data_IF_042137402319
#
_entry.id   IF_042137402319
#
_cell.length_a   1.000
_cell.length_b   1.000
_cell.length_c   1.000
_cell.angle_alpha   90.00
_cell.angle_beta   90.00
_cell.angle_gamma   90.00
#
_symmetry.space_group_name_H-M   'P 1'
#
loop_
_entity.id
_entity.type
_entity.pdbx_description
1 polymer ?
#
# COMPACT_ATOMS: atom_id res chain seq x y z
N UNK A 1 14.41 -24.38 -27.98
CA UNK A 1 13.20 -23.82 -27.03
C UNK A 1 12.99 -22.82 -27.93
N UNK A 2 11.53 -22.43 -28.06
CA UNK A 2 10.89 -21.42 -28.30
C UNK A 2 11.37 -19.92 -28.62
N UNK A 3 11.56 -19.86 -30.04
CA UNK A 3 12.14 -18.32 -30.24
C UNK A 3 11.20 -16.94 -29.89
N UNK A 4 9.95 -17.16 -30.08
CA UNK A 4 8.82 -16.40 -30.05
C UNK A 4 7.93 -16.64 -28.69
N UNK A 5 7.21 -15.22 -28.55
CA UNK A 5 5.89 -15.70 -27.95
C UNK A 5 4.62 -16.33 -28.23
N UNK A 6 4.58 -16.43 -29.47
CA UNK A 6 3.57 -16.90 -29.99
C UNK A 6 4.05 -18.47 -30.53
N UNK A 7 5.53 -18.66 -30.76
CA UNK A 7 5.77 -20.30 -30.64
C UNK A 7 6.08 -20.73 -29.12
N UNK A 8 5.55 -19.99 -28.07
CA UNK A 8 5.21 -20.16 -26.77
C UNK A 8 4.19 -20.69 -27.02
N UNK A 9 3.13 -19.93 -27.21
CA UNK A 9 1.27 -20.51 -26.99
C UNK A 9 1.12 -21.56 -27.99
N UNK A 10 1.92 -21.68 -29.30
CA UNK A 10 1.79 -22.74 -30.13
C UNK A 10 2.20 -24.38 -29.08
N UNK A 11 3.02 -23.74 -28.74
CA UNK A 11 3.80 -25.03 -27.80
C UNK A 11 3.00 -25.61 -26.69
N UNK A 12 3.04 -24.81 -25.77
CA UNK A 12 1.43 -24.87 -24.82
C UNK A 12 0.15 -25.59 -25.44
N UNK A 13 -0.10 -24.74 -26.23
CA UNK A 13 -1.60 -25.53 -26.93
C UNK A 13 -0.89 -26.91 -27.32
N UNK A 14 -0.15 -27.41 -27.79
CA UNK A 14 0.61 -28.76 -28.53
C UNK A 14 0.66 -29.81 -27.00
N UNK A 15 0.62 -29.25 -26.17
CA UNK A 15 0.70 -29.93 -24.91
C UNK A 15 -0.72 -29.82 -24.39
N UNK A 16 -1.56 -29.69 -24.80
CA UNK A 16 -3.08 -29.61 -24.48
C UNK A 16 -3.37 -28.66 -23.12
N UNK A 17 -2.27 -27.25 -23.02
CA UNK A 17 -2.94 -26.09 -22.55
C UNK A 17 -4.13 -25.95 -23.08
N UNK A 18 -4.81 -24.56 -21.55
CA UNK A 18 -5.62 -24.14 -22.69
C UNK A 18 -5.52 -22.69 -23.13
N UNK A 19 -5.56 -22.18 -23.85
CA UNK A 19 -5.03 -20.69 -24.29
C UNK A 19 -6.21 -19.74 -24.52
N UNK A 20 -5.71 -18.31 -24.61
CA UNK A 20 -6.80 -17.15 -24.62
C UNK A 20 -7.23 -17.89 -26.39
N UNK A 21 -8.62 -17.86 -26.71
CA UNK A 21 -9.33 -18.04 -28.05
C UNK A 21 -9.02 -17.07 -28.82
N UNK A 22 -8.80 -15.84 -28.51
CA UNK A 22 -8.48 -14.27 -28.75
C UNK A 22 -7.15 -14.06 -28.78
N UNK A 23 -6.26 -15.18 -28.51
CA UNK A 23 -4.63 -14.46 -28.71
C UNK A 23 -4.27 -14.35 -30.39
N UNK A 24 -3.82 -13.33 -30.76
CA UNK A 24 -3.18 -13.31 -32.35
C UNK A 24 -1.83 -12.76 -32.27
N UNK A 25 -1.11 -12.91 -33.50
CA UNK A 25 -0.22 -11.89 -33.70
C UNK A 25 -0.40 -10.40 -34.44
N UNK A 26 0.40 -9.75 -34.21
CA UNK A 26 -0.21 -8.54 -34.75
C UNK A 26 1.57 -8.07 -35.25
N UNK A 27 1.07 -6.83 -36.42
CA UNK A 27 2.38 -6.78 -36.72
C UNK A 27 2.12 -4.94 -36.58
N UNK A 28 3.42 -4.12 -36.23
CA UNK A 28 3.20 -2.62 -35.67
C UNK A 28 2.06 -2.14 -34.75
N UNK A 29 2.19 -1.13 -34.20
CA UNK A 29 1.43 -0.48 -32.82
C UNK A 29 0.06 -0.17 -33.58
N UNK A 30 0.19 0.08 -35.29
CA UNK A 30 -1.80 0.24 -35.83
C UNK A 30 -2.52 -0.72 -35.33
N UNK A 31 -2.23 -1.96 -35.60
CA UNK A 31 -2.39 -2.90 -35.69
C UNK A 31 -2.84 -3.65 -34.23
N UNK A 32 -1.83 -3.26 -33.54
CA UNK A 32 -2.36 -3.49 -32.11
C UNK A 32 -3.38 -2.68 -31.33
N UNK A 33 -3.48 -1.42 -31.86
CA UNK A 33 -5.08 -0.23 -31.36
C UNK A 33 -6.16 -0.35 -32.10
N UNK A 34 -6.01 -1.24 -32.88
CA UNK A 34 -6.89 -1.26 -34.17
C UNK A 34 -7.49 -2.76 -33.48
N UNK A 35 -7.03 -3.60 -33.01
CA UNK A 35 -7.01 -4.58 -32.26
C UNK A 35 -7.63 -4.55 -31.15
N UNK A 36 -7.27 -3.54 -29.94
CA UNK A 36 -7.62 -2.98 -28.91
C UNK A 36 -9.12 -2.43 -28.64
N UNK A 37 -9.31 -1.46 -30.25
CA UNK A 37 -10.94 -0.97 -29.94
C UNK A 37 -11.74 -2.03 -30.58
N UNK A 38 -11.25 -2.99 -31.84
CA UNK A 38 -12.24 -4.33 -31.85
C UNK A 38 -12.88 -5.51 -30.69
N UNK A 39 -11.31 -5.35 -29.62
CA UNK A 39 -11.86 -6.27 -28.86
C UNK A 39 -12.47 -5.42 -27.91
N UNK A 40 -12.58 -4.47 -27.55
CA UNK A 40 -13.38 -3.12 -26.98
C UNK A 40 -14.93 -3.32 -27.05
N UNK A 41 -15.05 -3.58 -28.57
CA UNK A 41 -16.73 -3.61 -28.72
C UNK A 41 -17.28 -5.19 -28.43
N UNK A 42 -16.09 -6.35 -28.56
CA UNK A 42 -16.53 -7.46 -28.04
C UNK A 42 -16.89 -8.03 -26.97
N UNK A 43 -16.44 -7.29 -26.07
CA UNK A 43 -15.88 -7.16 -24.62
C UNK A 43 -17.14 -8.38 -23.92
N UNK A 44 -18.64 -7.37 -24.11
CA UNK A 44 -19.84 -7.70 -23.62
C UNK A 44 -20.59 -9.24 -24.01
N UNK A 45 -19.60 -9.79 -25.03
CA UNK A 45 -19.93 -11.26 -26.03
C UNK A 45 -19.33 -11.99 -25.65
N UNK A 46 -18.35 -11.53 -25.04
CA UNK A 46 -17.27 -12.70 -24.51
C UNK A 46 -17.80 -13.47 -23.03
N UNK A 47 -17.54 -14.99 -23.12
CA UNK A 47 -18.25 -16.03 -21.84
C UNK A 47 -17.66 -15.51 -20.37
N UNK A 48 -16.71 -14.70 -21.05
CA UNK A 48 -15.91 -14.39 -19.09
C UNK A 48 -15.33 -12.99 -19.57
N UNK A 49 -15.07 -11.94 -18.37
CA UNK A 49 -14.68 -10.68 -18.46
C UNK A 49 -13.71 -10.28 -18.41
N UNK A 50 -13.00 -9.03 -19.22
CA UNK A 50 -12.10 -8.88 -19.76
C UNK A 50 -11.72 -7.27 -19.54
N UNK A 51 -10.50 -6.82 -19.10
CA UNK A 51 -10.15 -5.21 -18.69
C UNK A 51 -9.45 -4.34 -19.75
N UNK A 52 -8.95 -5.19 -20.68
CA UNK A 52 -7.70 -4.87 -21.97
C UNK A 52 -7.16 -6.00 -21.98
N UNK A 53 -6.58 -5.22 -23.66
CA UNK A 53 -5.38 -6.54 -23.98
C UNK A 53 -4.32 -6.29 -23.28
N UNK A 54 -3.02 -7.25 -23.55
CA UNK A 54 -1.79 -7.16 -23.03
C UNK A 54 -1.22 -7.66 -24.19
N UNK A 55 -0.04 -6.49 -24.71
CA UNK A 55 0.54 -6.59 -25.66
C UNK A 55 2.19 -6.93 -25.27
N UNK A 56 2.53 -7.52 -25.80
CA UNK A 56 4.04 -8.17 -25.68
C UNK A 56 5.14 -8.64 -26.99
N UNK A 57 6.14 -7.97 -26.95
CA UNK A 57 7.14 -8.35 -28.30
C UNK A 57 7.09 -9.62 -28.81
N UNK A 58 7.15 -9.78 -29.92
CA UNK A 58 7.09 -11.03 -30.14
C UNK A 58 8.75 -12.08 -29.91
N UNK A 59 9.62 -11.18 -29.79
CA UNK A 59 11.04 -11.68 -29.82
C UNK A 59 11.51 -11.92 -28.48
N UNK A 60 11.82 -13.21 -28.16
CA UNK A 60 12.29 -13.46 -26.66
C UNK A 60 13.63 -12.94 -26.19
N UNK A 61 14.00 -12.80 -27.22
CA UNK A 61 15.39 -12.49 -27.32
C UNK A 61 15.43 -10.66 -26.83
N UNK A 62 14.71 -9.99 -26.94
CA UNK A 62 14.03 -8.72 -27.08
C UNK A 62 13.92 -8.36 -25.52
N UNK A 63 13.00 -9.22 -24.80
CA UNK A 63 12.68 -9.65 -23.57
C UNK A 63 14.24 -9.29 -22.15
N UNK A 64 15.22 -9.99 -22.77
CA UNK A 64 16.42 -9.65 -22.29
C UNK A 64 17.04 -8.67 -22.23
N UNK A 65 17.12 -8.62 -23.35
CA UNK A 65 17.72 -6.88 -23.79
C UNK A 65 16.86 -5.59 -23.51
N UNK A 66 15.22 -5.69 -23.08
CA UNK A 66 14.74 -4.73 -22.54
C UNK A 66 14.79 -4.71 -20.88
N UNK A 67 14.74 -5.95 -20.59
CA UNK A 67 14.69 -6.06 -18.78
C UNK A 67 13.10 -5.71 -18.44
N UNK A 68 13.57 -5.37 -17.04
CA UNK A 68 12.04 -5.32 -16.36
C UNK A 68 12.68 -3.87 -15.42
N UNK A 69 11.65 -2.73 -15.37
CA UNK A 69 11.78 -2.40 -14.07
C UNK A 69 11.10 -2.21 -13.22
N UNK A 70 11.40 -2.56 -11.87
CA UNK A 70 10.97 -2.45 -10.46
C UNK A 70 10.42 -4.19 -10.33
N UNK A 71 9.20 -4.40 -10.91
CA UNK A 71 8.11 -5.67 -10.84
C UNK A 71 7.81 -5.66 -12.19
N UNK A 72 7.85 -4.65 -13.57
CA UNK A 72 7.06 -4.40 -14.48
C UNK A 72 8.14 -4.59 -15.62
N UNK A 73 7.57 -5.59 -16.57
CA UNK A 73 8.65 -6.24 -17.82
C UNK A 73 8.37 -4.77 -18.63
N UNK A 74 9.95 -4.32 -19.08
CA UNK A 74 9.80 -3.32 -20.77
C UNK A 74 8.92 -3.73 -21.52
N UNK A 75 8.94 -4.98 -22.38
CA UNK A 75 8.51 -5.77 -23.28
C UNK A 75 7.15 -6.02 -22.98
N UNK A 76 6.44 -5.85 -22.28
CA UNK A 76 5.16 -5.66 -22.37
C UNK A 76 4.19 -4.76 -21.91
N UNK A 77 2.96 -4.58 -22.43
CA UNK A 77 1.87 -3.43 -21.64
C UNK A 77 0.69 -4.00 -21.72
N UNK A 78 0.29 -3.92 -20.53
CA UNK A 78 -1.34 -4.03 -20.58
C UNK A 78 -2.22 -2.35 -21.07
N UNK A 79 -2.76 -2.31 -22.13
CA UNK A 79 -3.68 -1.67 -22.78
C UNK A 79 -5.59 -2.01 -21.85
N UNK A 80 -5.73 -1.19 -21.21
CA UNK A 80 -6.97 -1.16 -20.37
C UNK A 80 -7.83 -0.75 -21.29
N UNK A 81 -8.85 -1.21 -21.28
CA UNK A 81 -9.95 -0.45 -21.78
C UNK A 81 -10.49 0.73 -21.15
N UNK A 82 -11.23 1.57 -22.08
CA UNK A 82 -12.13 2.74 -21.09
C UNK A 82 -13.16 2.05 -19.59
N UNK A 83 -12.98 2.49 -19.04
CA UNK A 83 -13.70 2.00 -17.62
C UNK A 83 -14.90 2.29 -17.78
N UNK A 84 -16.04 1.49 -17.39
CA UNK A 84 -17.25 1.43 -17.35
C UNK A 84 -17.56 2.39 -16.47
N UNK A 85 -18.46 3.37 -16.83
CA UNK A 85 -18.50 4.47 -16.03
C UNK A 85 -20.23 4.17 -15.55
N UNK A 86 -21.02 4.82 -15.01
CA UNK A 86 -22.55 5.16 -14.62
C UNK A 86 -22.80 5.84 -13.92
N UNK A 87 -24.11 6.63 -14.01
CA UNK A 87 -24.33 7.70 -13.56
C UNK A 87 -25.66 6.98 -12.08
N UNK A 88 -25.08 7.63 -10.89
CA UNK A 88 -25.98 7.48 -10.09
C UNK A 88 -26.04 8.59 -8.73
N UNK A 89 -27.34 8.73 -7.84
CA UNK A 89 -27.43 9.44 -7.05
C UNK A 89 -26.21 9.13 -5.39
N UNK A 90 -26.63 10.68 -4.95
CA UNK A 90 -25.71 10.45 -3.42
C UNK A 90 -26.92 10.41 -2.50
N UNK A 91 -27.12 9.12 -1.60
CA UNK A 91 -27.60 9.64 -1.23
C UNK A 91 -27.65 9.87 0.40
N UNK A 92 -26.53 9.81 0.64
CA UNK A 92 -26.16 9.91 1.92
C UNK A 92 -24.55 10.33 2.08
N UNK A 93 -23.42 10.49 2.95
CA UNK A 93 -22.46 11.20 3.31
C UNK A 93 -21.99 11.14 4.56
N UNK A 94 -21.35 9.91 4.68
CA UNK A 94 -20.87 9.08 6.34
C UNK A 94 -19.36 9.26 6.42
N UNK A 95 -19.15 9.68 7.40
CA UNK A 95 -17.69 10.02 7.96
C UNK A 95 -17.14 8.53 8.59
N UNK A 96 -16.38 7.89 8.32
CA UNK A 96 -15.90 6.23 8.36
C UNK A 96 -14.53 6.47 9.49
N UNK A 97 -13.98 5.86 10.04
CA UNK A 97 -13.06 6.46 10.68
C UNK A 97 -12.10 4.98 10.46
N UNK A 98 -11.00 5.10 10.14
CA UNK A 98 -9.69 4.00 9.98
C UNK A 98 -9.14 3.65 11.12
N UNK A 99 -8.02 2.19 10.73
CA UNK A 99 -6.81 2.24 11.61
C UNK A 99 -6.23 3.37 12.24
N UNK A 100 -5.47 4.76 11.22
CA UNK A 100 -5.14 5.49 11.58
C UNK A 100 -5.60 6.95 12.09
N UNK A 101 -6.72 6.43 12.89
CA UNK A 101 -7.57 8.13 13.20
C UNK A 101 -8.70 8.71 11.42
N UNK A 102 -7.36 8.32 10.40
CA UNK A 102 -8.05 8.93 9.54
C UNK A 102 -9.60 8.85 9.11
N UNK A 103 -10.09 9.97 9.16
CA UNK A 103 -11.78 10.28 8.82
C UNK A 103 -11.94 10.39 7.46
N UNK A 104 -12.68 9.50 6.81
CA UNK A 104 -12.58 9.60 5.22
C UNK A 104 -14.65 9.45 5.27
N UNK A 105 -14.55 10.28 4.28
CA UNK A 105 -15.91 10.58 3.96
C UNK A 105 -16.25 9.49 2.76
N UNK A 106 -17.65 8.61 3.22
CA UNK A 106 -18.11 7.52 1.45
C UNK A 106 -19.16 8.03 1.42
N UNK A 107 -19.24 8.16 0.30
CA UNK A 107 -20.74 8.98 -0.02
C UNK A 107 -21.66 6.99 -0.58
N UNK A 108 -22.92 7.18 -0.03
CA UNK A 108 -23.98 6.02 -0.26
C UNK A 108 -24.54 6.37 -1.39
N UNK A 109 -24.51 5.37 -2.29
CA UNK A 109 -25.34 5.85 -4.00
C UNK A 109 -26.61 5.10 -3.83
N UNK A 110 -27.49 5.47 -4.51
CA UNK A 110 -28.62 4.84 -5.24
C UNK A 110 -27.71 3.31 -6.09
N UNK A 111 -28.18 2.21 -5.87
CA UNK A 111 -27.59 0.69 -6.27
C UNK A 111 -27.22 1.35 -7.95
N UNK A 112 -26.37 1.20 -8.49
CA UNK A 112 -25.86 1.32 -9.73
C UNK A 112 -24.85 -0.08 -10.44
N UNK A 113 -25.45 -0.59 -11.72
CA UNK A 113 -24.69 -1.66 -12.39
C UNK A 113 -23.21 -0.64 -13.09
N UNK A 114 -22.19 -1.47 -12.96
CA UNK A 114 -21.13 -0.91 -13.36
C UNK A 114 -19.94 -1.96 -13.45
N UNK A 115 -19.72 -2.30 -14.42
CA UNK A 115 -18.81 -3.60 -14.66
C UNK A 115 -19.07 -5.09 -14.14
N UNK A 116 -20.53 -5.43 -14.29
CA UNK A 116 -20.99 -6.47 -14.02
C UNK A 116 -21.50 -6.87 -12.00
N UNK A 117 -21.12 -5.40 -11.60
CA UNK A 117 -21.35 -5.53 -10.39
C UNK A 117 -22.13 -4.45 -9.95
N UNK A 118 -23.36 -4.26 -8.88
CA UNK A 118 -23.78 -3.23 -7.67
C UNK A 118 -22.94 -2.35 -7.03
N UNK A 119 -22.66 -1.33 -7.33
CA UNK A 119 -21.93 -0.69 -6.17
C UNK A 119 -23.07 0.20 -5.36
N UNK A 120 -22.76 0.73 -4.39
CA UNK A 120 -23.54 1.22 -3.03
C UNK A 120 -23.19 1.93 -3.00
N UNK A 121 -21.45 1.99 -2.62
CA UNK A 121 -20.64 2.91 -1.67
C UNK A 121 -19.52 2.95 -2.25
N UNK A 122 -18.69 4.92 -2.29
CA UNK A 122 -17.98 5.15 -2.80
C UNK A 122 -17.67 5.98 -2.00
N UNK A 123 -15.64 5.86 -1.90
CA UNK A 123 -14.72 7.07 -0.86
C UNK A 123 -14.85 8.34 -2.06
N UNK A 124 -14.92 9.48 -0.71
CA UNK A 124 -14.73 10.54 -1.14
C UNK A 124 -13.25 11.28 -0.97
N UNK A 125 -12.62 10.30 -0.51
CA UNK A 125 -11.36 10.28 -0.30
C UNK A 125 -10.88 11.55 0.89
N UNK A 126 -11.44 12.37 0.74
CA UNK A 126 -10.87 13.69 2.07
C UNK A 126 -12.02 14.61 1.70
N UNK A 127 -11.65 15.80 2.96
CA UNK A 127 -12.22 16.55 2.70
C UNK A 127 -12.13 17.76 1.23
N UNK A 128 -10.63 18.41 0.92
CA UNK A 128 -10.84 18.76 -0.03
C UNK A 128 -11.08 18.14 -1.67
N UNK A 129 -11.03 17.13 -1.77
CA UNK A 129 -11.94 16.59 -2.90
C UNK A 129 -13.08 16.83 -2.99
N UNK A 130 -14.08 16.60 -1.97
CA UNK A 130 -14.88 16.94 -1.35
C UNK A 130 -15.65 17.97 -1.83
N UNK A 131 -14.92 19.47 -1.78
CA UNK A 131 -14.97 20.55 -2.05
C UNK A 131 -14.38 20.90 -3.56
N UNK A 132 -13.07 20.43 -4.27
CA UNK A 132 -12.95 20.35 -5.32
C UNK A 132 -13.87 20.06 -6.41
N UNK A 133 -14.42 18.88 -5.99
CA UNK A 133 -15.47 18.50 -6.79
C UNK A 133 -17.36 19.26 -6.70
N UNK A 134 -17.39 19.72 -5.54
CA UNK A 134 -18.28 20.42 -5.11
C UNK A 134 -19.29 19.40 -4.76
N UNK A 135 -19.04 18.23 -4.09
CA UNK A 135 -19.92 16.91 -3.97
C UNK A 135 -21.22 16.98 -2.82
N UNK A 136 -21.83 17.09 -2.82
CA UNK A 136 -23.17 17.46 -1.93
C UNK A 136 -23.95 15.85 -1.73
N UNK A 137 -24.84 15.55 -0.71
CA UNK A 137 -25.99 14.95 -0.55
C UNK A 137 -27.38 14.90 -1.51
N UNK A 138 -27.64 14.36 -2.53
CA UNK A 138 -28.91 14.18 -3.30
C UNK A 138 -28.26 14.75 -4.95
N UNK A 139 -27.38 15.09 -5.20
CA UNK A 139 -25.94 15.21 -6.77
C UNK A 139 -26.46 14.03 -7.32
N UNK A 140 -26.59 14.14 -8.87
CA UNK A 140 -26.31 13.31 -9.68
C UNK A 140 -24.63 13.07 -9.91
N UNK A 141 -24.04 11.81 -9.73
CA UNK A 141 -22.78 11.69 -10.11
C UNK A 141 -22.04 10.52 -10.64
N UNK A 142 -21.73 10.98 -11.74
CA UNK A 142 -20.86 10.21 -12.37
C UNK A 142 -19.59 9.48 -11.90
N UNK A 143 -20.03 7.92 -11.72
CA UNK A 143 -19.18 7.03 -10.63
C UNK A 143 -18.34 6.07 -12.13
N UNK A 144 -17.21 5.66 -11.91
CA UNK A 144 -16.01 4.91 -12.83
C UNK A 144 -15.48 3.91 -12.09
N UNK A 145 -15.66 2.88 -12.48
CA UNK A 145 -14.98 1.67 -12.03
C UNK A 145 -13.62 1.21 -12.87
N UNK A 146 -12.50 2.10 -12.26
CA UNK A 146 -11.28 2.51 -13.01
C UNK A 146 -10.46 1.03 -12.55
N UNK A 147 -10.33 0.18 -14.26
CA UNK A 147 -9.46 -1.48 -14.10
C UNK A 147 -10.30 -2.13 -13.01
N UNK A 148 -11.41 -2.57 -13.08
CA UNK A 148 -12.14 -3.28 -12.01
C UNK A 148 -12.30 -3.52 -11.17
N UNK A 149 -11.47 -2.28 -10.33
CA UNK A 149 -11.04 -3.00 -8.47
C UNK A 149 -12.12 -1.94 -7.65
N UNK A 150 -11.37 -0.33 -7.70
CA UNK A 150 -12.48 0.43 -6.61
C UNK A 150 -13.27 1.29 -7.27
N UNK A 151 -14.74 1.35 -7.02
CA UNK A 151 -15.11 2.49 -7.83
C UNK A 151 -14.91 3.70 -7.52
N UNK A 152 -15.02 5.30 -7.98
CA UNK A 152 -14.48 6.06 -7.20
C UNK A 152 -15.55 7.79 -8.45
N UNK A 153 -16.11 8.75 -7.49
CA UNK A 153 -16.42 9.25 -8.24
C UNK A 153 -16.01 10.45 -9.11
N UNK A 154 -16.12 10.47 -10.25
CA UNK A 154 -15.17 11.08 -11.58
C UNK A 154 -16.09 12.76 -11.05
N UNK A 155 -17.51 13.03 -11.35
CA UNK A 155 -17.11 14.17 -11.11
C UNK A 155 -19.07 14.23 -10.97
N UNK A 156 -19.74 15.28 -10.61
CA UNK A 156 -20.80 16.13 -10.14
C UNK A 156 -21.67 16.25 -11.28
N UNK A 157 -22.29 15.84 -11.97
CA UNK A 157 -23.31 16.23 -13.16
C UNK A 157 -24.14 17.08 -12.81
N UNK A 158 -23.63 18.61 -13.74
CA UNK A 158 -24.24 19.46 -13.35
C UNK A 158 -25.25 19.96 -14.96
N UNK A 159 -26.44 20.76 -14.56
CA UNK A 159 -27.19 21.11 -15.84
C UNK A 159 -26.51 21.38 -17.05
N UNK A 160 -25.47 21.91 -17.13
CA UNK A 160 -24.30 22.24 -18.49
C UNK A 160 -23.55 20.82 -18.47
N UNK A 161 -24.05 20.03 -18.80
CA UNK A 161 -23.11 18.98 -19.43
C UNK A 161 -23.24 19.35 -21.19
N UNK A 162 -22.01 19.10 -21.63
CA UNK A 162 -22.02 19.18 -23.27
C UNK A 162 -22.99 18.36 -24.17
N UNK A 163 -23.88 19.44 -25.33
CA UNK A 163 -24.71 18.84 -26.38
C UNK A 163 -24.00 17.30 -27.00
N UNK A 164 -24.59 16.37 -26.46
CA UNK A 164 -24.69 15.38 -27.16
C UNK A 164 -24.45 13.75 -25.96
N UNK A 165 -24.29 13.85 -24.96
CA UNK A 165 -24.52 12.97 -23.94
C UNK A 165 -25.85 12.45 -23.12
N UNK A 166 -26.77 13.74 -22.98
CA UNK A 166 -28.02 13.50 -22.67
C UNK A 166 -28.78 13.02 -23.05
N UNK A 167 -28.58 12.82 -24.33
CA UNK A 167 -29.74 11.73 -25.10
C UNK A 167 -29.57 10.10 -24.80
N UNK A 168 -28.28 10.03 -24.48
CA UNK A 168 -27.62 8.43 -24.51
C UNK A 168 -28.51 8.02 -22.97
N UNK A 169 -28.88 8.28 -22.34
CA UNK A 169 -29.28 8.03 -20.70
C UNK A 169 -30.46 8.56 -20.29
N UNK A 170 -31.30 9.52 -21.13
CA UNK A 170 -32.61 9.21 -20.00
C UNK A 170 -32.47 10.48 -18.44
N UNK A 171 -31.49 10.48 -18.18
CA UNK A 171 -31.02 10.96 -17.21
C UNK A 171 -31.50 12.64 -16.51
N UNK A 172 -32.50 13.09 -15.72
CA UNK A 172 -32.64 13.48 -15.13
C UNK A 172 -31.26 14.43 -14.08
N UNK A 173 -30.29 15.54 -14.35
CA UNK A 173 -29.66 16.57 -13.82
C UNK A 173 -30.00 17.18 -12.81
N UNK A 174 -29.88 16.52 -11.56
CA UNK A 174 -30.50 17.14 -10.72
C UNK A 174 -29.13 17.31 -9.16
N UNK A 175 -29.49 18.95 -8.71
CA UNK A 175 -28.89 19.53 -7.52
C UNK A 175 -30.58 19.53 -6.96
N UNK A 176 -30.73 18.79 -5.45
CA UNK A 176 -31.96 19.42 -4.90
C UNK A 176 -31.44 20.63 -4.55
N UNK A 177 -32.90 21.72 -4.59
CA UNK A 177 -32.67 23.55 -4.28
C UNK A 177 -32.59 22.94 -2.89
N UNK A 178 -31.53 23.47 -2.45
CA UNK A 178 -31.21 24.04 -0.64
C UNK A 178 -29.97 22.86 -0.09
N UNK A 179 -29.28 21.66 -1.37
CA UNK A 179 -28.45 20.82 -1.03
C UNK A 179 -27.37 21.96 -0.66
N UNK A 180 -26.92 21.26 0.92
CA UNK A 180 -25.53 22.14 1.53
C UNK A 180 -24.26 21.52 1.17
N UNK A 181 -23.84 22.21 1.71
CA UNK A 181 -21.96 21.61 1.31
C UNK A 181 -21.81 20.44 2.38
N UNK A 182 -21.38 19.62 2.08
CA UNK A 182 -20.80 18.52 2.95
C UNK A 182 -19.32 19.03 4.11
N UNK A 183 -19.60 19.07 5.33
CA UNK A 183 -18.22 19.29 5.65
C UNK A 183 -17.72 17.93 6.87
N UNK A 184 -16.63 17.64 7.19
CA UNK A 184 -16.21 16.54 8.07
C UNK A 184 -16.99 17.08 9.59
N UNK A 185 -17.48 15.75 10.28
CA UNK A 185 -17.57 16.78 11.48
C UNK A 185 -16.33 16.73 12.39
N UNK A 186 -16.59 17.89 13.03
CA UNK A 186 -15.59 18.87 14.06
C UNK A 186 -15.06 17.60 15.18
N UNK A 187 -16.11 16.50 15.49
CA UNK A 187 -16.03 15.11 16.37
C UNK A 187 -16.14 13.84 15.48
N UNK A 188 -15.28 13.32 16.50
CA UNK A 188 -14.84 11.65 15.71
C UNK A 188 -16.48 11.22 15.85
N UNK A 189 -17.08 11.24 14.72
CA UNK A 189 -18.48 10.49 14.87
C UNK A 189 -18.55 8.88 15.14
N UNK A 190 -17.49 8.22 16.47
CA UNK A 190 -17.48 6.71 16.84
C UNK A 190 -17.07 7.24 18.45
N UNK A 191 -15.97 8.48 18.76
CA UNK A 191 -16.02 8.34 20.53
C UNK A 191 -16.03 9.82 21.01
N UNK A 192 -16.08 10.43 19.62
CA UNK A 192 -16.70 11.75 20.21
C UNK A 192 -15.58 12.81 20.62
N UNK A 193 -14.27 12.19 20.53
CA UNK A 193 -12.91 13.42 20.63
C UNK A 193 -13.00 14.24 19.46
N UNK A 194 -11.78 15.04 19.85
CA UNK A 194 -11.57 16.11 18.78
C UNK A 194 -11.12 15.32 17.27
N UNK A 195 -11.17 16.00 15.87
CA UNK A 195 -10.49 15.29 15.05
C UNK A 195 -9.55 16.68 14.62
N UNK A 196 -8.66 16.53 14.30
CA UNK A 196 -7.72 17.58 13.21
C UNK A 196 -7.01 16.88 12.13
N UNK A 197 -6.85 18.02 11.25
CA UNK A 197 -6.40 18.15 9.82
C UNK A 197 -4.77 18.64 10.22
N UNK A 198 -4.08 18.00 10.17
CA UNK A 198 -2.36 18.09 10.18
C UNK A 198 -1.95 19.27 9.24
N UNK A 199 -1.08 20.08 9.95
CA UNK A 199 -0.81 20.81 9.27
C UNK A 199 0.25 20.49 7.57
N UNK A 200 0.08 20.50 6.52
CA UNK A 200 0.68 19.75 5.03
C UNK A 200 -0.20 18.57 4.61
N UNK A 201 -1.48 17.95 5.54
CA UNK A 201 -1.82 17.15 5.25
C UNK A 201 -3.23 17.10 4.92
N UNK A 202 -3.45 16.53 3.69
CA UNK A 202 -4.77 16.05 3.54
C UNK A 202 -5.74 15.36 3.96
N UNK A 203 -5.82 14.91 5.31
CA UNK A 203 -6.57 13.84 5.71
C UNK A 203 -6.59 14.15 7.08
N UNK A 204 -7.59 14.48 7.56
CA UNK A 204 -8.76 14.52 8.59
C UNK A 204 -8.50 13.44 9.80
N UNK A 205 -8.13 13.51 10.89
CA UNK A 205 -7.69 12.80 12.03
C UNK A 205 -8.24 12.64 13.27
N UNK A 206 -8.80 11.54 14.20
CA UNK A 206 -9.55 11.56 15.08
C UNK A 206 -8.28 11.28 16.19
N UNK A 207 -8.02 11.90 17.31
CA UNK A 207 -6.68 11.92 17.91
C UNK A 207 -6.59 10.88 19.10
N UNK A 208 -7.74 10.39 19.28
CA UNK A 208 -7.93 9.58 20.25
C UNK A 208 -7.19 8.06 19.73
N UNK A 209 -6.37 7.80 20.31
CA UNK A 209 -5.82 6.28 19.41
C UNK A 209 -6.36 4.87 20.41
N UNK A 210 -7.57 5.45 21.63
CA UNK A 210 -8.29 4.56 22.06
C UNK A 210 -9.76 4.62 21.28
N UNK A 211 -9.63 5.02 20.69
CA UNK A 211 -11.24 5.27 20.10
C UNK A 211 -11.74 3.90 19.24
N UNK A 212 -13.10 3.14 19.58
CA UNK A 212 -13.39 1.85 19.47
C UNK A 212 -13.13 1.59 17.85
N UNK A 213 -13.18 2.53 16.95
CA UNK A 213 -13.20 2.58 15.22
C UNK A 213 -11.54 2.00 15.08
N UNK A 214 -10.64 2.81 15.57
CA UNK A 214 -9.15 2.44 15.68
C UNK A 214 -8.80 0.90 16.18
N UNK A 215 -9.39 0.91 17.42
CA UNK A 215 -9.12 -0.73 17.94
C UNK A 215 -9.19 -1.42 17.26
N UNK A 216 -10.72 -1.34 16.67
CA UNK A 216 -11.30 -2.65 15.83
C UNK A 216 -10.80 -2.88 14.96
N UNK A 217 -10.12 -1.74 13.81
CA UNK A 217 -9.37 -1.69 12.70
C UNK A 217 -8.27 -2.48 12.85
N UNK A 218 -7.50 -2.02 13.97
CA UNK A 218 -6.26 -2.44 14.60
C UNK A 218 -6.40 -4.09 14.93
N UNK A 219 -6.59 -4.52 15.65
CA UNK A 219 -7.36 -6.25 15.44
C UNK A 219 -7.26 -6.50 14.71
N UNK A 220 -8.43 -6.03 13.50
CA UNK A 220 -8.67 -6.61 12.41
C UNK A 220 -7.03 -6.53 11.08
N UNK A 221 -6.48 -5.77 11.25
CA UNK A 221 -5.44 -5.73 10.47
C UNK A 221 -4.37 -6.53 11.15
N UNK A 222 -3.85 -6.83 12.66
CA UNK A 222 -3.08 -7.63 13.40
C UNK A 222 -3.56 -9.46 12.69
N UNK A 223 -5.06 -9.24 12.81
CA UNK A 223 -4.90 -10.90 12.36
C UNK A 223 -4.87 -10.89 10.71
N UNK A 224 -4.89 -9.93 9.95
CA UNK A 224 -4.82 -10.09 8.70
C UNK A 224 -3.83 -11.13 7.61
N UNK A 225 -4.22 -11.49 6.95
CA UNK A 225 -2.92 -12.70 6.21
C UNK A 225 -1.34 -12.34 6.08
N UNK A 226 -1.77 -11.08 6.21
CA UNK A 226 -0.27 -10.22 6.09
C UNK A 226 0.47 -9.62 7.55
N UNK A 227 0.10 -9.76 8.24
CA UNK A 227 0.27 -9.48 9.72
C UNK A 227 0.38 -10.86 10.27
N UNK A 228 -0.73 -11.31 11.31
CA UNK A 228 -0.31 -12.43 12.46
C UNK A 228 -1.20 -13.49 11.49
N UNK A 229 -2.00 -13.36 10.37
CA UNK A 229 -2.71 -14.70 10.05
C UNK A 229 -3.50 -15.44 10.66
N UNK A 230 -4.53 -14.59 11.67
CA UNK A 230 -5.27 -15.51 12.20
C UNK A 230 -6.70 -15.71 12.05
N UNK A 231 -6.90 -16.95 11.56
CA UNK A 231 -8.09 -17.35 10.86
C UNK A 231 -9.39 -17.36 11.81
N UNK A 232 -10.22 -17.36 11.21
CA UNK A 232 -11.59 -17.27 11.83
C UNK A 232 -11.75 -15.76 12.23
N UNK A 233 -10.47 -14.83 13.10
CA UNK A 233 -10.81 -13.10 13.37
C UNK A 233 -11.18 -12.73 12.07
N UNK A 234 -12.52 -12.61 12.32
CA UNK A 234 -13.51 -11.38 10.84
C UNK A 234 -14.19 -10.40 11.39
N UNK A 235 -14.31 -9.31 10.45
CA UNK A 235 -14.57 -8.26 11.05
C UNK A 235 -15.54 -8.16 11.84
N UNK A 236 -17.00 -9.06 11.46
CA UNK A 236 -18.21 -8.73 12.36
C UNK A 236 -17.61 -9.58 13.87
N UNK A 237 -16.70 -10.34 14.42
CA UNK A 237 -15.96 -10.48 15.52
C UNK A 237 -15.85 -9.75 16.17
N UNK A 238 -14.79 -9.35 15.53
CA UNK A 238 -13.85 -8.16 15.92
C UNK A 238 -14.59 -6.89 16.66
N UNK A 239 -15.83 -6.70 15.61
CA UNK A 239 -16.73 -5.88 16.49
C UNK A 239 -17.67 -6.37 17.76
N UNK A 240 -17.46 -7.34 17.85
CA UNK A 240 -18.62 -8.22 19.00
C UNK A 240 -17.56 -8.07 20.23
N UNK A 241 -16.24 -8.54 19.65
CA UNK A 241 -15.28 -8.54 20.79
C UNK A 241 -14.63 -7.37 21.45
N UNK A 242 -14.72 -6.00 20.84
CA UNK A 242 -15.00 -5.15 20.89
C UNK A 242 -15.98 -4.09 21.84
N UNK A 243 -16.96 -4.56 21.30
CA UNK A 243 -18.34 -3.63 22.03
C UNK A 243 -18.67 -4.55 22.71
N UNK A 244 -18.40 -5.71 23.12
CA UNK A 244 -18.52 -6.14 24.79
C UNK A 244 -17.40 -6.28 25.84
N UNK A 245 -16.35 -5.59 25.56
CA UNK A 245 -15.04 -4.80 25.82
C UNK A 245 -14.33 -6.04 26.16
N UNK A 246 -14.46 -7.45 25.68
CA UNK A 246 -13.74 -9.07 25.62
C UNK A 246 -12.77 -8.35 25.46
N UNK A 247 -12.15 -7.42 24.44
CA UNK A 247 -10.84 -7.32 23.69
C UNK A 247 -10.80 -5.24 23.36
N UNK A 248 -9.76 -5.07 24.08
CA UNK A 248 -9.40 -3.25 24.04
C UNK A 248 -8.06 -2.90 23.27
N UNK A 249 -7.01 -3.80 23.09
CA UNK A 249 -5.85 -3.84 21.92
C UNK A 249 -5.55 -5.51 21.76
N UNK A 250 -4.72 -5.39 20.46
CA UNK A 250 -4.38 -6.74 20.21
C UNK A 250 -3.79 -7.47 21.18
N UNK A 251 -3.01 -6.89 21.94
CA UNK A 251 -2.79 -8.32 23.11
C UNK A 251 -3.56 -8.76 23.94
N UNK A 252 -4.71 -8.36 23.96
CA UNK A 252 -5.80 -8.88 24.71
C UNK A 252 -6.73 -10.04 24.11
N UNK A 253 -6.11 -10.14 22.91
CA UNK A 253 -6.48 -11.19 22.08
C UNK A 253 -5.86 -12.93 22.68
N UNK A 254 -4.46 -12.54 23.03
CA UNK A 254 -3.92 -13.97 23.58
C UNK A 254 -4.60 -13.87 25.31
N UNK A 255 -5.44 -13.15 25.79
CA UNK A 255 -5.63 -13.58 27.31
C UNK A 255 -7.30 -14.15 27.27
N UNK A 256 -7.41 -14.19 25.76
CA UNK A 256 -9.26 -14.79 25.14
C UNK A 256 -9.24 -16.17 25.89
N UNK A 257 -10.82 -16.38 26.30
CA UNK A 257 -11.39 -18.01 26.74
C UNK A 257 -12.23 -18.44 25.54
N UNK A 258 -11.76 -19.13 25.58
CA UNK A 258 -13.06 -20.23 24.81
C UNK A 258 -14.56 -20.10 24.70
N UNK A 259 -14.55 -20.21 26.56
CA UNK A 259 -15.93 -20.26 27.37
C UNK A 259 -16.81 -18.81 26.67
N UNK A 260 -15.73 -17.69 26.96
CA UNK A 260 -16.59 -16.52 26.44
C UNK A 260 -16.49 -16.05 25.03
N UNK A 261 -15.59 -16.43 24.25
CA UNK A 261 -15.93 -16.23 23.22
C UNK A 261 -17.25 -17.05 22.45
N UNK A 262 -17.21 -18.01 22.98
CA UNK A 262 -18.72 -19.05 22.76
C UNK A 262 -20.00 -18.72 22.97
N UNK A 263 -19.79 -16.99 24.03
CA UNK A 263 -21.06 -16.66 24.68
C UNK A 263 -21.44 -15.43 23.70
N UNK A 264 -20.76 -15.33 22.35
CA UNK A 264 -20.98 -14.31 21.39
C UNK A 264 -22.32 -14.72 20.09
N UNK A 265 -22.61 -14.13 19.39
CA UNK A 265 -23.56 -14.32 18.19
C UNK A 265 -23.10 -14.54 17.04
N UNK A 266 -23.98 -15.79 16.86
CA UNK A 266 -23.19 -16.99 15.73
C UNK A 266 -21.93 -17.88 15.90
N UNK A 267 -21.53 -17.25 17.13
CA UNK A 267 -20.30 -18.48 17.76
C UNK A 267 -20.84 -19.55 18.71
N UNK A 268 -20.05 -20.64 18.65
CA UNK A 268 -20.98 -22.06 19.45
C UNK A 268 -18.91 -22.51 19.64
N UNK A 269 -19.58 -23.39 21.13
CA UNK A 269 -18.01 -24.06 21.28
C UNK A 269 -17.24 -24.34 20.83
N UNK A 270 -17.25 -25.26 19.43
CA UNK A 270 -16.44 -24.95 18.52
C UNK A 270 -15.74 -24.21 17.66
N UNK A 271 -16.22 -23.18 17.58
CA UNK A 271 -15.89 -22.46 16.78
C UNK A 271 -15.17 -21.28 17.81
N UNK A 272 -15.45 -20.90 19.16
CA UNK A 272 -14.79 -20.28 20.23
C UNK A 272 -13.04 -21.19 20.35
N UNK A 273 -13.18 -22.12 20.61
CA UNK A 273 -11.84 -23.51 20.82
C UNK A 273 -10.98 -23.21 19.39
N UNK A 274 -11.85 -22.83 18.22
CA UNK A 274 -10.87 -22.71 16.51
C UNK A 274 -10.44 -21.84 16.83
N UNK A 275 -10.61 -20.84 17.07
CA UNK A 275 -10.29 -19.30 17.49
C UNK A 275 -8.81 -19.20 18.15
N UNK A 276 -9.11 -19.64 19.13
CA UNK A 276 -7.96 -19.64 20.86
C UNK A 276 -7.14 -19.97 19.82
N UNK A 277 -7.41 -21.23 19.38
CA UNK A 277 -5.92 -22.62 18.63
C UNK A 277 -5.58 -21.40 17.58
N UNK A 278 -6.02 -20.94 16.33
CA UNK A 278 -5.79 -20.10 15.78
C UNK A 278 -4.78 -19.20 16.46
N UNK A 279 -5.35 -17.83 17.42
CA UNK A 279 -4.59 -16.70 17.82
C UNK A 279 -3.57 -17.44 18.83
N UNK A 280 -3.22 -18.46 19.48
CA UNK A 280 -2.07 -19.24 19.94
C UNK A 280 -1.17 -19.83 18.70
N UNK A 281 -1.59 -20.37 17.64
CA UNK A 281 -0.87 -20.57 16.89
C UNK A 281 -0.10 -19.06 15.83
N UNK A 282 -0.95 -18.14 15.99
CA UNK A 282 -0.24 -16.98 15.10
C UNK A 282 0.81 -16.63 16.24
N UNK A 283 1.14 -16.66 17.35
CA UNK A 283 2.75 -16.46 17.76
C UNK A 283 3.57 -17.16 17.28
N UNK A 284 3.36 -18.22 16.51
CA UNK A 284 4.63 -19.13 15.68
C UNK A 284 4.34 -18.44 14.41
N UNK A 285 3.66 -17.52 13.41
CA UNK A 285 3.87 -16.66 12.56
C UNK A 285 4.24 -15.30 12.40
N UNK A 286 4.24 -15.17 13.80
CA UNK A 286 4.57 -13.49 14.21
C UNK A 286 6.26 -13.14 13.73
N UNK A 287 6.89 -13.33 12.83
CA UNK A 287 8.24 -12.87 12.04
C UNK A 287 8.34 -11.15 12.56
N UNK A 288 9.36 -11.08 12.63
CA UNK A 288 9.53 -9.03 13.38
C UNK A 288 8.75 -8.65 11.82
N UNK A 289 9.00 -8.80 10.81
CA UNK A 289 8.63 -8.18 9.49
C UNK A 289 7.12 -8.16 9.73
N UNK A 290 6.44 -9.03 10.31
CA UNK A 290 4.93 -9.42 10.29
C UNK A 290 4.48 -8.58 11.28
N UNK A 291 4.99 -8.46 12.71
CA UNK A 291 4.75 -8.27 13.70
C UNK A 291 4.83 -6.45 13.62
N UNK A 292 6.18 -5.95 13.05
CA UNK A 292 6.33 -4.44 12.78
C UNK A 292 5.16 -3.82 11.50
N UNK A 293 4.65 -5.11 10.61
CA UNK A 293 3.05 -4.44 9.57
C UNK A 293 2.05 -4.83 10.64
N UNK A 294 2.24 -5.56 11.27
CA UNK A 294 1.01 -5.69 12.39
C UNK A 294 0.47 -4.75 13.18
N UNK A 295 1.77 -4.27 14.22
CA UNK A 295 1.41 -2.99 14.41
C UNK A 295 1.05 -1.70 13.90
N UNK A 296 0.69 -1.47 13.03
CA UNK A 296 -0.36 -0.71 11.42
C UNK A 296 0.19 0.41 12.36
N UNK A 297 1.67 1.16 12.09
CA UNK A 297 2.49 2.12 12.42
C UNK A 297 2.28 3.03 11.15
N UNK A 298 1.82 4.12 11.25
CA UNK A 298 1.48 5.40 10.07
C UNK A 298 2.50 5.43 8.56
N UNK A 299 2.26 5.03 7.54
CA UNK A 299 3.17 5.08 6.57
C UNK A 299 4.17 3.51 6.26
N UNK A 300 4.07 2.99 7.45
CA UNK A 300 4.63 1.94 7.70
C UNK A 300 3.84 0.45 6.65
N UNK A 301 4.09 0.06 5.50
CA UNK A 301 3.56 -0.58 4.78
C UNK A 301 4.00 -1.73 4.61
N UNK A 302 3.78 -2.83 4.31
CA UNK A 302 4.47 -4.00 4.49
C UNK A 302 5.81 -4.24 4.05
N UNK A 303 6.25 -3.47 2.19
CA UNK A 303 7.41 -3.63 1.58
C UNK A 303 8.02 -2.61 3.36
N UNK A 304 7.91 -1.61 3.64
CA UNK A 304 8.53 -0.79 4.40
C UNK A 304 8.76 -1.83 5.80
N UNK A 305 7.98 -2.19 6.37
CA UNK A 305 8.13 -3.20 7.14
C UNK A 305 9.18 -4.39 7.24
N UNK A 306 9.17 -4.92 6.08
CA UNK A 306 10.34 -5.73 5.70
C UNK A 306 11.64 -4.77 5.90
N UNK A 307 11.86 -3.81 5.40
CA UNK A 307 12.84 -3.40 4.88
C UNK A 307 13.40 -2.98 6.68
N UNK A 308 12.81 -2.58 7.32
CA UNK A 308 13.05 -2.35 8.97
C UNK A 308 13.12 -3.11 9.66
N UNK A 309 12.52 -4.34 9.97
CA UNK A 309 12.82 -5.60 10.27
C UNK A 309 13.99 -6.09 9.96
N UNK A 310 14.82 -5.80 8.75
CA UNK A 310 16.13 -6.31 7.99
C UNK A 310 17.30 -5.42 8.70
N UNK A 311 17.27 -4.20 8.65
CA UNK A 311 17.70 -2.99 9.60
C UNK A 311 17.96 -3.06 10.66
N UNK A 312 16.62 -3.55 11.55
CA UNK A 312 16.74 -3.69 12.99
C UNK A 312 16.88 -4.48 13.40
N UNK A 313 16.49 -5.34 13.16
CA UNK A 313 16.64 -7.25 13.81
C UNK A 313 15.70 -7.38 15.03
N UNK A 314 15.43 -6.23 16.12
CA UNK A 314 14.21 -6.30 16.92
C UNK A 314 13.53 -4.91 16.63
N UNK A 315 11.96 -5.50 17.36
CA UNK A 315 11.36 -4.17 18.26
C UNK A 315 12.31 -3.07 19.14
N UNK A 316 13.01 -3.58 19.80
CA UNK A 316 13.46 -2.64 21.11
C UNK A 316 14.66 -1.79 19.92
N UNK A 317 15.60 -2.46 19.32
CA UNK A 317 16.38 -1.96 18.22
C UNK A 317 15.59 -0.85 17.48
N UNK A 318 14.53 -0.99 16.80
CA UNK A 318 13.58 -0.14 16.33
C UNK A 318 12.92 1.24 16.89
N UNK A 319 12.75 0.85 18.15
CA UNK A 319 12.44 2.03 19.30
C UNK A 319 13.32 2.69 19.63
N UNK A 320 14.46 2.23 19.32
CA UNK A 320 15.80 3.47 20.14
C UNK A 320 16.38 3.69 18.43
N UNK A 321 15.51 3.89 17.57
CA UNK A 321 15.98 4.79 16.46
C UNK A 321 16.27 6.28 16.38
N UNK A 322 17.40 6.89 16.03
CA UNK A 322 17.16 7.99 16.01
C UNK A 322 16.62 8.23 14.26
N UNK A 323 16.00 9.79 14.48
CA UNK A 323 16.42 10.08 12.69
C UNK A 323 17.02 9.47 11.96
N UNK A 324 18.66 9.95 12.20
CA UNK A 324 19.59 9.58 11.21
C UNK A 324 19.63 8.72 10.65
N UNK A 325 19.48 7.03 11.41
CA UNK A 325 19.13 5.96 11.46
C UNK A 325 17.93 5.24 11.17
N UNK A 326 17.50 5.76 11.15
CA UNK A 326 15.96 5.91 10.30
C UNK A 326 16.00 5.92 8.54
N UNK A 327 16.23 7.29 8.71
CA UNK A 327 16.60 8.06 7.11
C UNK A 327 17.77 7.43 6.13
N UNK A 328 18.65 6.61 6.82
CA UNK A 328 19.16 5.53 6.09
C UNK A 328 18.77 4.18 5.82
N UNK A 329 17.56 4.04 6.38
CA UNK A 329 16.47 2.58 5.97
C UNK A 329 16.02 3.16 4.23
N UNK A 330 16.27 2.10 2.78
CA UNK A 330 15.59 2.75 2.12
C UNK A 330 14.29 2.65 2.18
N UNK A 331 13.60 3.66 1.36
CA UNK A 331 12.43 3.63 1.54
C UNK A 331 11.05 4.74 2.82
N UNK A 332 12.79 4.85 3.05
CA UNK A 332 11.95 5.85 4.58
C UNK A 332 12.57 7.33 4.45
N UNK A 333 11.31 7.70 4.32
CA UNK A 333 11.65 9.33 4.64
C UNK A 333 11.28 10.40 5.74
N UNK A 334 11.47 11.73 6.01
CA UNK A 334 11.19 12.49 7.11
C UNK A 334 9.75 11.99 7.62
N UNK A 335 8.68 11.66 6.89
CA UNK A 335 7.27 11.35 7.47
C UNK A 335 7.33 10.29 8.42
N UNK A 336 7.57 9.39 7.25
CA UNK A 336 7.88 8.05 7.77
C UNK A 336 8.43 7.99 9.09
N UNK A 337 9.75 8.22 8.99
CA UNK A 337 10.42 8.76 10.17
C UNK A 337 9.94 9.02 11.69
N UNK A 338 9.51 10.33 11.68
CA UNK A 338 8.40 10.82 12.36
C UNK A 338 7.34 10.27 12.74
N UNK A 339 6.61 9.44 11.94
CA UNK A 339 5.21 8.68 12.48
C UNK A 339 5.91 7.40 12.80
N UNK A 340 7.02 6.04 13.00
CA UNK A 340 7.70 5.49 13.80
C UNK A 340 8.26 6.16 15.30
N UNK A 341 8.73 7.44 15.06
CA UNK A 341 9.00 7.53 16.35
C UNK A 341 7.84 7.99 17.40
N UNK A 342 7.12 8.70 16.68
CA UNK A 342 5.86 9.02 17.81
C UNK A 342 4.75 7.96 17.81
N UNK A 343 4.78 7.04 17.05
CA UNK A 343 4.20 5.73 17.63
C UNK A 343 5.03 5.07 18.63
N UNK A 344 6.75 5.29 18.92
CA UNK A 344 7.32 4.48 19.97
C UNK A 344 7.64 5.60 20.80
N UNK A 345 7.37 6.71 20.76
CA UNK A 345 6.98 7.74 21.74
C UNK A 345 5.62 7.83 22.76
N UNK A 346 4.48 7.30 22.25
CA UNK A 346 3.04 7.04 22.41
C UNK A 346 3.39 6.06 23.41
N UNK A 347 3.00 6.22 25.44
CA UNK A 347 3.36 5.65 26.26
C UNK A 347 2.17 4.19 26.19
N UNK A 348 1.44 4.28 25.84
CA UNK A 348 -0.06 3.34 25.06
C UNK A 348 0.82 2.21 24.29
N UNK A 349 1.31 2.84 23.40
CA UNK A 349 2.18 1.57 22.43
C UNK A 349 2.75 0.75 23.08
N UNK A 350 3.75 2.04 24.25
CA UNK A 350 4.97 1.27 24.82
C UNK A 350 4.31 -0.36 25.77
N UNK A 351 3.24 0.56 26.58
CA UNK A 351 2.85 -0.55 26.99
C UNK A 351 2.23 -1.98 26.41
N UNK A 352 1.82 -1.42 25.34
CA UNK A 352 1.28 -2.81 24.32
C UNK A 352 2.12 -3.63 23.71
N UNK A 353 3.40 -2.78 23.78
CA UNK A 353 4.67 -4.11 23.04
C UNK A 353 4.98 -4.94 24.28
N UNK A 354 5.43 -4.48 25.65
CA UNK A 354 5.23 -5.07 26.41
C UNK A 354 4.14 -6.24 27.00
N UNK A 355 2.80 -6.15 26.84
CA UNK A 355 1.99 -7.09 27.26
C UNK A 355 1.95 -7.92 25.97
N UNK A 356 2.57 -7.73 24.42
CA UNK A 356 2.64 -8.66 23.72
C UNK A 356 4.11 -9.14 23.72
N UNK A 357 5.13 -8.92 24.58
CA UNK A 357 6.04 -9.78 25.19
C UNK A 357 5.36 -10.60 26.39
N UNK A 358 4.76 -10.11 26.90
CA UNK A 358 4.62 -11.18 28.10
C UNK A 358 3.21 -12.22 27.28
N UNK A 359 3.09 -11.84 26.37
CA UNK A 359 2.27 -13.00 25.91
C UNK A 359 3.62 -14.14 24.69
N UNK A 360 4.73 -13.48 24.89
CA UNK A 360 5.46 -14.67 24.30
C UNK A 360 5.76 -13.73 22.59
N UNK A 361 5.43 -13.15 22.44
CA UNK A 361 5.52 -11.80 20.74
C UNK A 361 6.87 -10.93 20.84
N UNK A 362 7.55 -11.32 20.50
CA UNK A 362 9.24 -10.41 21.00
C UNK A 362 10.12 -11.39 19.68
N UNK A 363 9.91 -11.18 18.63
CA UNK A 363 10.54 -11.56 17.19
C UNK A 363 11.74 -10.91 17.35
N UNK A 364 13.04 -11.84 17.10
CA UNK A 364 14.15 -11.35 16.62
C UNK A 364 14.25 -12.11 15.37
N UNK A 365 14.97 -11.16 14.44
CA UNK A 365 15.89 -11.24 12.92
C UNK A 365 17.10 -11.13 12.89
N UNK A 366 17.99 -12.45 13.11
CA UNK A 366 19.04 -12.50 13.20
C UNK A 366 19.41 -11.20 11.88
N UNK A 367 20.04 -10.27 11.88
CA UNK A 367 20.71 -9.63 11.00
C UNK A 367 21.52 -10.71 10.15
N UNK A 368 21.38 -10.84 8.75
CA UNK A 368 22.32 -10.99 8.01
C UNK A 368 23.52 -11.31 8.41
N UNK A 369 24.33 -11.96 8.25
CA UNK A 369 25.82 -11.84 8.59
C UNK A 369 26.33 -11.29 7.68
N UNK A 370 26.44 -9.58 7.28
CA UNK A 370 26.99 -9.40 6.28
C UNK A 370 28.84 -9.14 6.39
N UNK A 371 29.23 -10.50 6.02
CA UNK A 371 30.35 -10.71 5.30
C UNK A 371 30.59 -10.28 4.01
N UNK A 372 31.67 -8.58 4.45
CA UNK A 372 32.43 -8.36 2.54
C UNK A 372 33.07 -7.17 2.99
N UNK A 373 33.28 -6.01 2.83
CA UNK A 373 34.64 -5.62 2.84
C UNK A 373 34.24 -4.18 3.22
N UNK A 374 32.90 -3.87 2.80
CA UNK A 374 32.26 -2.56 3.44
C UNK A 374 31.06 -2.74 4.72
N UNK A 375 31.35 -4.16 5.96
CA UNK A 375 30.78 -4.39 6.98
C UNK A 375 30.82 -3.01 7.64
N UNK A 376 29.82 -2.52 8.13
CA UNK A 376 29.71 -1.54 8.89
C UNK A 376 29.63 0.16 8.22
N UNK A 377 30.16 0.43 7.37
CA UNK A 377 29.93 1.46 6.46
C UNK A 377 28.80 2.21 5.89
N UNK A 378 28.45 3.20 6.57
CA UNK A 378 27.56 3.59 5.62
C UNK A 378 28.36 4.55 4.52
N UNK A 379 27.61 4.17 3.77
CA UNK A 379 28.38 4.87 2.33
C UNK A 379 26.76 6.08 1.53
N UNK A 380 27.20 7.22 0.66
CA UNK A 380 25.84 8.12 0.05
C UNK A 380 27.00 7.97 -1.44
N UNK A 381 26.49 7.67 -1.99
CA UNK A 381 26.71 7.90 -3.88
C UNK A 381 26.17 9.28 -4.57
N UNK A 382 27.00 10.01 -4.82
CA UNK A 382 26.24 11.11 -5.59
C UNK A 382 27.51 11.41 -6.63
N UNK A 383 26.07 12.10 -7.60
CA UNK A 383 26.92 12.37 -9.26
C UNK A 383 26.34 10.98 -9.84
N UNK A 384 27.42 11.06 -11.51
CA UNK A 384 27.19 9.91 -11.47
C UNK A 384 28.41 9.47 -12.40
N UNK A 385 28.59 8.22 -12.26
CA UNK A 385 29.84 7.25 -12.15
C UNK A 385 29.94 6.31 -13.28
N UNK A 386 30.98 6.50 -13.69
CA UNK A 386 31.67 5.71 -14.94
C UNK A 386 31.56 4.26 -15.69
N UNK A 387 31.91 3.99 -14.47
CA UNK A 387 31.68 2.03 -14.55
C UNK A 387 30.38 1.36 -14.46
N UNK A 388 28.88 2.21 -13.57
CA UNK A 388 28.29 1.86 -12.98
C UNK A 388 26.80 2.77 -12.45
N UNK A 389 25.50 2.37 -12.80
CA UNK A 389 24.88 3.31 -12.01
C UNK A 389 25.02 3.43 -10.70
N UNK A 390 23.95 4.38 -10.46
CA UNK A 390 23.98 4.71 -8.60
C UNK A 390 23.08 3.48 -7.87
N UNK A 391 22.12 3.02 -8.77
CA UNK A 391 21.43 1.77 -7.98
C UNK A 391 22.49 0.82 -8.06
N UNK A 392 23.49 0.02 -8.86
CA UNK A 392 24.14 -1.01 -9.26
C UNK A 392 25.01 -0.59 -8.19
N UNK A 393 25.61 0.62 -7.96
CA UNK A 393 26.81 1.10 -6.71
C UNK A 393 25.71 0.49 -5.19
N UNK A 394 24.69 1.22 -5.22
CA UNK A 394 23.89 0.99 -3.55
C UNK A 394 23.82 -0.47 -3.55
N UNK A 395 23.93 -1.64 -4.86
CA UNK A 395 23.33 -2.85 -4.59
C UNK A 395 24.77 -3.44 -4.40
N UNK A 396 25.50 -2.89 -4.55
CA UNK A 396 27.47 -3.26 -4.50
C UNK A 396 27.89 -2.82 -3.41
N UNK A 397 27.68 -1.88 -2.70
CA UNK A 397 27.58 -1.34 -1.16
C UNK A 397 26.84 -2.56 -0.42
N UNK A 398 25.83 -3.07 -0.37
CA UNK A 398 24.53 -3.54 0.21
C UNK A 398 25.47 -5.50 0.26
N UNK A 399 25.73 -5.84 -0.73
CA UNK A 399 26.77 -6.74 -1.13
C UNK A 399 27.28 -6.81 -0.68
N UNK A 400 28.71 -6.02 -0.22
CA UNK A 400 29.42 -6.19 0.46
C UNK A 400 29.45 -5.69 1.94
N UNK A 401 28.07 -5.89 2.18
CA UNK A 401 27.87 -5.77 4.02
C UNK A 401 27.59 -3.96 4.32
N UNK A 402 28.15 -3.10 3.44
CA UNK A 402 27.93 -1.65 3.55
C UNK A 402 26.21 -1.12 3.77
N UNK A 403 26.25 -0.18 4.47
CA UNK A 403 24.72 0.63 4.11
C UNK A 403 24.69 1.60 3.08
N UNK A 404 23.49 1.44 2.02
CA UNK A 404 24.07 2.37 1.08
C UNK A 404 22.47 3.40 1.22
N UNK A 405 23.03 4.80 1.59
CA UNK A 405 22.27 5.74 2.33
C UNK A 405 22.18 6.45 0.95
N UNK A 406 20.75 7.60 1.30
CA UNK A 406 19.85 7.96 0.56
C UNK A 406 20.57 9.25 0.35
N UNK A 407 21.33 10.29 1.55
CA UNK A 407 21.24 11.31 1.85
C UNK A 407 22.59 11.49 3.32
N UNK A 408 23.41 12.60 3.06
CA UNK A 408 24.56 12.67 4.20
C UNK A 408 24.05 13.09 5.21
N UNK A 409 24.48 12.25 6.23
CA UNK A 409 24.37 12.73 7.83
C UNK A 409 25.36 12.77 8.39
N UNK A 410 25.63 12.76 10.14
CA UNK A 410 26.51 12.71 10.93
C UNK A 410 27.09 11.41 10.92
N UNK A 411 26.19 10.27 10.67
CA UNK A 411 26.32 8.62 10.50
C UNK A 411 27.03 8.45 9.50
N UNK A 412 27.40 9.08 8.35
CA UNK A 412 28.12 8.62 7.49
C UNK A 412 29.61 8.49 7.06
N UNK A 413 29.76 7.82 6.70
CA UNK A 413 31.48 7.17 6.54
C UNK A 413 32.04 7.80 5.42
N UNK A 414 31.37 7.45 4.73
CA UNK A 414 31.98 8.12 2.88
C UNK A 414 30.79 8.89 2.25
N UNK A 415 30.93 9.53 1.17
CA UNK A 415 30.23 9.81 0.08
C UNK A 415 31.46 10.12 -1.40
N UNK A 416 30.95 8.81 -2.25
CA UNK A 416 31.45 8.25 -3.14
C UNK A 416 30.99 9.26 -4.25
N UNK A 417 31.60 10.31 -4.90
CA UNK A 417 31.71 11.91 -5.48
C UNK A 417 32.10 10.91 -7.12
N UNK A 418 30.63 11.42 -8.19
CA UNK A 418 30.85 10.85 -9.44
C UNK A 418 31.11 12.61 -9.90
N UNK A 419 30.73 12.36 -11.46
CA UNK A 419 30.89 13.55 -12.30
C UNK A 419 29.14 14.15 -12.15
N UNK A 420 29.46 15.59 -11.87
CA UNK A 420 28.08 16.43 -11.61
C UNK A 420 27.57 16.24 -10.66
N UNK A 421 27.92 16.32 -9.29
CA UNK A 421 27.49 15.67 -8.02
C UNK A 421 26.49 16.98 -7.45
N UNK A 422 25.76 16.22 -7.06
CA UNK A 422 24.22 17.15 -6.29
C UNK A 422 24.88 17.79 -5.09
N UNK A 423 25.01 19.26 -5.18
CA UNK A 423 25.42 20.44 -4.80
C UNK A 423 24.98 20.65 -3.12
N UNK A 424 23.56 19.77 -2.93
CA UNK A 424 23.34 19.55 -1.61
C UNK A 424 23.98 18.57 -0.88
N UNK A 425 24.22 17.47 -1.05
CA UNK A 425 25.02 16.00 -0.73
C UNK A 425 26.79 16.32 -0.46
N UNK A 426 27.29 17.20 -1.23
CA UNK A 426 28.59 17.99 -0.64
C UNK A 426 28.33 18.66 0.16
N UNK A 427 27.33 19.55 0.49
CA UNK A 427 27.33 20.46 1.55
C UNK A 427 27.15 20.13 2.63
N UNK A 428 26.60 18.98 2.52
CA UNK A 428 25.57 18.10 3.75
C UNK A 428 27.31 17.67 4.30
N UNK A 429 27.87 16.75 3.62
CA UNK A 429 29.52 15.95 3.69
C UNK A 429 30.52 17.20 4.46
N UNK A 430 30.54 18.07 3.96
CA UNK A 430 30.93 19.31 4.98
C UNK A 430 30.50 19.76 5.97
N UNK A 431 29.74 19.27 6.12
CA UNK A 431 28.85 20.52 7.53
C UNK A 431 29.11 19.02 8.81
N UNK A 432 28.61 17.37 7.92
CA UNK A 432 29.04 16.51 8.71
C UNK A 432 30.48 15.58 9.20
N UNK A 433 31.40 16.68 8.47
CA UNK A 433 32.72 15.85 8.22
C UNK A 433 33.02 14.41 8.21
N UNK A 434 32.19 14.40 6.88
CA UNK A 434 31.78 13.40 6.40
C UNK A 434 33.32 12.94 4.97
N UNK A 435 34.19 11.67 5.09
CA UNK A 435 35.10 11.33 4.43
C UNK A 435 34.49 11.44 2.65
N UNK A 436 34.92 12.43 1.52
CA UNK A 436 35.02 12.36 0.34
C UNK A 436 35.66 11.65 -0.25
N UNK A 437 35.37 10.17 -1.22
CA UNK A 437 35.98 9.51 -2.14
C UNK A 437 35.63 9.76 -3.66
N UNK A 438 36.68 9.45 -4.26
CA UNK A 438 36.11 8.93 -5.75
C UNK A 438 35.75 7.33 -6.11
N UNK A 439 35.12 6.87 -7.49
CA UNK A 439 35.13 5.89 -8.16
C UNK A 439 35.86 5.08 -7.70
N UNK A 440 37.26 5.52 -8.19
CA UNK A 440 38.45 4.49 -8.49
C UNK A 440 38.57 4.15 -7.03
N UNK A 441 38.86 5.13 -5.51
CA UNK A 441 39.17 4.19 -4.33
C UNK A 441 37.18 3.47 -3.77
N UNK A 442 36.57 3.87 -4.06
CA UNK A 442 35.04 3.01 -4.00
C UNK A 442 35.13 1.48 -4.39
N UNK A 443 36.03 1.29 -5.52
CA UNK A 443 35.83 0.44 -6.63
C UNK A 443 37.31 -0.59 -5.28
N UNK A 444 38.09 0.22 -4.99
CA UNK A 444 39.66 -0.53 -4.21
C UNK A 444 38.99 -1.25 -3.21
N UNK A 445 38.12 -0.21 -2.47
CA UNK A 445 37.42 -0.91 -1.37
C UNK A 445 36.43 -1.75 -1.32
N UNK A 446 35.74 -2.18 -2.38
CA UNK A 446 35.09 -3.42 -2.62
C UNK A 446 36.02 -4.33 -3.58
N UNK A 447 37.09 -4.14 -3.98
CA UNK A 447 38.09 -5.20 -4.01
C UNK A 447 37.93 -5.73 -5.71
N UNK A 448 37.39 -4.75 -6.14
CA UNK A 448 37.50 -4.85 -7.77
C UNK A 448 38.32 -2.88 -8.17
N UNK A 449 39.80 -3.10 -7.99
CA UNK A 449 40.99 -2.79 -8.85
C UNK A 449 41.58 -3.03 -9.22
#
# INVERSE_FOLDING_TARGET
RPGTQWACLAAMKDLGLKICPQACRLEGADAAIQWHHDMETRRDNLAYEIDGCVFKVDDLAAHERLGVRAANPRWAVAYKFAAREATTTIKDIRAYVGRTGAVTPVAELEPVQIGGVTVTHVSLHNQDEIDRKDIRVGDTVLVERAGDVIPHVVQVLREKWPKGAGERLGLILKRPKGARKYHLPKACPVCGGEVVKPEGEAITRCTNASCPAQVKESIQHWGSKQALDIDGLGEKLVHQLVDTGLVRDVADLYDLQAVAVAGLERMAEKSGANLIKAIAASKGKGTLPRVVYGLGIRHVGRATADVLAAEFGSLGALADADDDRLLQVPDVGPEVAGSIRDWFANAKNRALLEKLKDHGIDPKMKKPKGGGRLEGLTIVVTGELASMTRDEAKELIRREGGKAAGSVSSNTDYLVVGAGPGASKARDAEKHGTRTIDEAEFLKMVGKG
#
